data_IF_238119974143
#
_entry.id   IF_238119974143
#
_cell.length_a   1.000
_cell.length_b   1.000
_cell.length_c   1.000
_cell.angle_alpha   90.00
_cell.angle_beta   90.00
_cell.angle_gamma   90.00
#
_symmetry.space_group_name_H-M   'P 1'
#
loop_
_entity.id
_entity.type
_entity.pdbx_description
1 polymer ?
#
# COMPACT_ATOMS: atom_id res chain seq x y z
N UNK A 1 3.95 -6.24 -9.12
CA UNK A 1 4.21 -6.24 -8.16
C UNK A 1 3.77 -6.79 -7.10
N UNK A 2 3.93 -7.68 -6.46
CA UNK A 2 3.92 -8.54 -5.61
C UNK A 2 4.11 -8.33 -3.60
N UNK A 3 3.39 -8.33 -3.00
CA UNK A 3 3.42 -7.77 -1.41
C UNK A 3 4.59 -8.87 -0.90
N UNK A 4 5.06 -9.85 -0.86
CA UNK A 4 5.73 -10.79 -0.26
C UNK A 4 7.26 -9.93 -0.91
N UNK A 5 7.39 -9.90 -2.09
CA UNK A 5 8.53 -9.26 -2.68
C UNK A 5 8.79 -8.11 -2.35
N UNK A 6 7.81 -7.02 -1.66
CA UNK A 6 7.97 -5.60 -1.79
C UNK A 6 8.45 -5.55 0.52
N UNK A 7 7.91 -6.58 0.99
CA UNK A 7 8.12 -6.58 2.39
C UNK A 7 8.68 -7.71 2.96
N UNK A 8 9.31 -8.47 2.18
CA UNK A 8 10.83 -8.85 2.65
C UNK A 8 11.71 -8.45 3.39
N UNK A 9 12.76 -9.18 4.13
CA UNK A 9 13.84 -8.35 5.05
C UNK A 9 14.30 -8.12 4.26
N UNK A 10 14.93 -8.33 3.13
CA UNK A 10 15.92 -7.84 1.91
C UNK A 10 15.11 -7.33 0.88
N UNK A 11 13.44 -6.75 1.18
CA UNK A 11 12.77 -6.51 0.01
C UNK A 11 13.55 -4.89 -0.49
N UNK A 12 12.75 -4.53 -1.51
CA UNK A 12 12.81 -3.15 -2.07
C UNK A 12 12.71 -1.79 -1.03
N UNK A 13 11.57 -2.12 -0.30
CA UNK A 13 11.09 -1.38 0.92
C UNK A 13 12.38 -1.53 2.17
N UNK A 14 12.86 -2.64 2.86
CA UNK A 14 13.94 -2.32 3.39
C UNK A 14 15.18 -1.81 3.25
N UNK A 15 15.64 -2.22 1.98
CA UNK A 15 16.57 -1.41 1.91
C UNK A 15 16.51 0.19 1.35
N UNK A 16 15.39 0.43 1.76
CA UNK A 16 15.36 2.40 1.86
C UNK A 16 14.36 2.59 3.36
N UNK A 17 14.19 1.81 3.99
CA UNK A 17 13.48 2.46 5.10
C UNK A 17 14.51 2.11 6.15
N UNK A 18 15.36 3.04 7.01
CA UNK A 18 15.89 2.48 8.26
C UNK A 18 14.87 1.78 9.16
N UNK A 19 15.68 0.79 10.23
CA UNK A 19 14.53 0.29 11.40
C UNK A 19 13.54 -0.12 10.33
N UNK A 20 13.63 -0.90 8.84
CA UNK A 20 12.33 -1.72 8.48
C UNK A 20 12.23 -3.07 9.27
N UNK A 21 11.34 -3.54 9.56
CA UNK A 21 11.17 -4.82 10.63
C UNK A 21 10.30 -5.65 9.43
N UNK A 22 10.45 -6.90 9.02
CA UNK A 22 9.21 -7.50 8.38
C UNK A 22 7.94 -8.06 9.52
N UNK A 23 7.14 -8.03 9.10
CA UNK A 23 5.33 -7.83 9.99
C UNK A 23 4.77 -9.14 9.27
N UNK A 24 5.12 -10.47 9.31
CA UNK A 24 3.93 -11.52 8.67
C UNK A 24 2.45 -10.99 8.00
N UNK A 25 1.65 -10.41 9.21
CA UNK A 25 0.62 -9.72 9.66
C UNK A 25 0.50 -8.60 8.37
N UNK A 26 1.41 -8.04 8.33
CA UNK A 26 1.41 -6.88 6.88
C UNK A 26 1.18 -7.62 5.29
N UNK A 27 2.13 -8.53 5.69
CA UNK A 27 2.13 -9.21 4.23
C UNK A 27 1.13 -10.12 3.96
N UNK A 28 0.14 -10.73 5.41
CA UNK A 28 -0.97 -11.49 5.08
C UNK A 28 -2.57 -10.51 5.05
N UNK A 29 -2.32 -9.18 5.38
CA UNK A 29 -3.47 -8.67 5.01
C UNK A 29 -3.33 -8.14 3.15
N UNK A 30 -2.06 -7.71 3.16
CA UNK A 30 -1.85 -7.56 1.70
C UNK A 30 -2.52 -8.64 0.54
N UNK A 31 -1.84 -10.00 1.18
CA UNK A 31 -2.97 -10.81 0.04
C UNK A 31 -4.28 -11.02 0.40
N UNK A 32 -4.78 -11.16 1.29
CA UNK A 32 -6.01 -10.12 1.40
C UNK A 32 -6.57 -9.31 0.67
N UNK A 33 -5.98 -8.25 0.76
CA UNK A 33 -6.54 -7.15 -0.13
C UNK A 33 -6.39 -7.73 -1.36
N UNK A 34 -5.17 -7.93 -2.07
CA UNK A 34 -5.02 -8.83 -3.28
C UNK A 34 -6.20 -9.11 -3.63
N UNK A 35 -6.04 -10.84 -3.30
CA UNK A 35 -7.19 -11.47 -3.41
C UNK A 35 -8.78 -10.80 -3.08
N UNK A 36 -9.26 -10.05 -2.52
CA UNK A 36 -10.30 -9.52 -2.82
C UNK A 36 -10.23 -8.36 -3.32
N UNK A 37 -9.37 -7.34 -3.86
CA UNK A 37 -9.55 -6.68 -5.16
C UNK A 37 -9.96 -7.37 -6.51
N UNK A 38 -8.92 -8.79 -7.00
CA UNK A 38 -8.93 -9.38 -7.80
C UNK A 38 -10.93 -10.20 -8.27
N UNK A 39 -10.92 -10.55 -7.10
CA UNK A 39 -12.27 -10.83 -6.99
C UNK A 39 -13.54 -10.18 -6.85
N UNK A 40 -13.33 -9.09 -7.13
CA UNK A 40 -14.14 -7.65 -6.76
C UNK A 40 -15.10 -7.37 -6.16
N UNK A 41 -14.56 -8.72 -4.60
CA UNK A 41 -15.43 -8.54 -3.43
C UNK A 41 -15.13 -7.32 -2.25
N UNK A 42 -15.61 -8.02 -1.33
CA UNK A 42 -15.70 -6.58 0.31
C UNK A 42 -14.54 -7.50 1.21
N UNK A 43 -13.82 -6.77 1.97
CA UNK A 43 -13.13 -7.31 2.65
C UNK A 43 -13.10 -6.19 3.90
N UNK A 44 -13.23 -6.90 5.50
CA UNK A 44 -12.90 -6.11 6.55
C UNK A 44 -11.71 -6.56 7.30
N UNK A 45 -10.97 -5.82 7.81
CA UNK A 45 -9.62 -5.95 8.08
C UNK A 45 -9.67 -4.84 9.76
N UNK A 46 -9.22 -5.38 10.51
CA UNK A 46 -9.16 -5.02 12.01
C UNK A 46 -7.49 -4.82 12.02
N UNK A 47 -6.71 -4.55 12.08
CA UNK A 47 -5.40 -3.66 12.34
C UNK A 47 -4.95 -2.85 13.73
N UNK A 48 -3.78 -3.18 14.17
CA UNK A 48 -3.51 -2.50 15.18
C UNK A 48 -3.15 -1.20 15.16
N UNK A 49 -2.89 -0.16 15.99
CA UNK A 49 -1.86 0.87 15.03
C UNK A 49 -0.41 0.87 15.15
N UNK A 50 0.39 1.77 14.39
CA UNK A 50 2.06 1.28 14.04
C UNK A 50 2.46 -0.14 13.74
N UNK A 51 1.23 -1.11 12.52
CA UNK A 51 1.55 -1.86 11.67
C UNK A 51 2.17 -1.74 11.04
N UNK A 52 2.15 -0.97 9.91
CA UNK A 52 2.36 -0.07 8.65
C UNK A 52 1.08 -0.38 7.78
N UNK A 53 -0.17 -0.46 7.94
CA UNK A 53 -1.32 -1.20 7.24
C UNK A 53 -1.51 0.25 6.02
N UNK A 54 -0.92 0.83 5.90
CA UNK A 54 -0.62 1.47 4.93
C UNK A 54 0.21 0.83 3.35
N UNK A 55 0.76 0.24 3.85
CA UNK A 55 2.05 -0.67 2.81
C UNK A 55 0.82 -1.70 2.58
N UNK A 56 0.29 -2.55 3.48
CA UNK A 56 -0.26 -3.77 3.09
C UNK A 56 -1.46 -3.48 1.86
N UNK A 57 -2.23 -2.23 2.50
CA UNK A 57 -3.36 -2.00 1.17
C UNK A 57 -2.66 -1.20 -0.02
N UNK A 58 -1.37 -0.34 -0.10
CA UNK A 58 -1.30 -0.03 -1.07
C UNK A 58 -0.47 -0.93 -2.07
N UNK A 59 0.05 -1.43 -1.82
CA UNK A 59 0.91 -2.11 -2.88
C UNK A 59 -0.05 -3.31 -3.45
N UNK A 60 -0.97 -3.79 -2.79
CA UNK A 60 -1.70 -4.25 -3.77
C UNK A 60 -2.75 -3.43 -4.88
N UNK A 61 -2.89 -1.91 -3.60
CA UNK A 61 -4.10 -1.22 -4.84
C UNK A 61 -3.20 -0.90 -6.24
N UNK A 62 -1.63 -0.22 -5.55
CA UNK A 62 -0.88 0.32 -7.03
C UNK A 62 -0.87 -0.88 -8.02
N UNK A 63 -0.25 -2.47 -7.58
CA UNK A 63 -0.50 -3.69 -8.45
C UNK A 63 -1.36 -3.78 -9.30
N UNK A 64 -2.59 -3.61 -8.63
CA UNK A 64 -4.54 -3.65 -9.28
C UNK A 64 -4.45 -2.57 -10.31
N UNK A 65 -3.93 -1.23 -9.94
CA UNK A 65 -4.15 -0.03 -10.99
C UNK A 65 -2.83 -0.08 -12.22
N UNK A 66 -1.74 -0.86 -11.68
CA UNK A 66 -0.68 -0.52 -13.01
C UNK A 66 -1.10 -1.64 -13.85
N UNK A 67 -0.80 -2.92 -12.90
CA UNK A 67 -1.09 -4.50 -13.87
C UNK A 67 -2.87 -4.65 -14.78
N UNK A 68 -3.83 -3.96 -13.96
CA UNK A 68 -5.00 -4.59 -14.37
C UNK A 68 -5.80 -3.48 -15.12
N UNK A 69 -5.00 -1.96 -14.98
CA UNK A 69 -5.21 -0.81 -15.82
C UNK A 69 -6.39 -0.16 -15.40
N UNK A 70 -6.48 -0.17 -13.99
CA UNK A 70 -8.10 -0.03 -12.81
C UNK A 70 -7.43 1.00 -12.19
N UNK A 71 -8.68 1.77 -11.86
CA UNK A 71 -8.71 2.99 -11.23
C UNK A 71 -8.65 2.95 -9.69
N UNK A 72 -7.85 2.78 -8.09
CA UNK A 72 -7.85 2.64 -7.04
C UNK A 72 -8.62 3.82 -6.57
N UNK A 73 -9.26 4.10 -5.62
CA UNK A 73 -9.77 5.02 -4.59
C UNK A 73 -9.43 4.34 -3.21
N UNK A 74 -8.88 5.11 -2.05
CA UNK A 74 -8.60 5.17 -1.20
C UNK A 74 -8.74 6.26 0.22
N UNK A 75 -9.91 6.17 0.50
CA UNK A 75 -10.53 6.70 1.59
C UNK A 75 -9.95 6.53 3.19
N UNK A 76 -9.51 7.68 3.77
CA UNK A 76 -8.74 7.93 4.87
C UNK A 76 -9.75 9.41 5.70
N UNK A 77 -9.78 8.68 6.79
CA UNK A 77 -10.05 9.80 8.08
C UNK A 77 -10.38 11.09 8.08
N UNK A 78 -9.00 11.05 7.78
CA UNK A 78 -8.26 12.66 8.59
C UNK A 78 -7.37 13.34 7.31
N UNK A 79 -7.45 14.82 6.95
CA UNK A 79 -6.38 15.25 5.97
C UNK A 79 -4.99 14.66 6.10
N UNK A 80 -4.78 15.03 7.54
CA UNK A 80 -3.51 14.64 7.83
C UNK A 80 -2.96 13.11 7.25
N UNK A 81 -3.89 12.32 7.60
CA UNK A 81 -3.62 10.86 6.99
C UNK A 81 -3.44 10.42 5.44
N UNK A 82 -4.34 11.82 4.63
CA UNK A 82 -4.28 11.73 3.11
C UNK A 82 -3.10 12.14 2.73
N UNK A 83 -2.08 13.43 3.41
CA UNK A 83 -1.28 13.72 3.09
C UNK A 83 0.05 13.28 3.57
N UNK A 84 0.14 11.73 4.56
CA UNK A 84 0.87 11.07 4.81
C UNK A 84 0.85 10.40 3.49
N UNK A 85 -0.12 10.02 2.91
CA UNK A 85 -0.34 8.60 1.67
C UNK A 85 0.71 9.65 0.74
N UNK A 86 0.32 10.88 0.46
CA UNK A 86 0.77 11.33 -0.31
C UNK A 86 2.44 11.79 -0.72
N UNK A 87 2.52 12.57 0.70
CA UNK A 87 3.86 13.28 0.68
C UNK A 87 5.10 12.08 1.27
N UNK A 88 4.32 10.89 1.98
CA UNK A 88 5.51 10.09 2.80
C UNK A 88 5.54 8.54 1.86
N UNK A 89 4.18 7.49 1.80
CA UNK A 89 4.01 6.41 1.74
C UNK A 89 4.02 6.29 0.10
N UNK A 90 3.34 6.57 -0.56
CA UNK A 90 3.36 6.91 -2.00
C UNK A 90 4.53 7.00 -2.49
N UNK A 91 5.23 8.19 -2.27
CA UNK A 91 6.49 8.45 -3.00
C UNK A 91 7.93 7.63 -2.46
N UNK A 92 7.60 6.97 -1.37
CA UNK A 92 8.28 5.88 -1.00
C UNK A 92 8.25 4.28 -1.70
N UNK A 93 7.14 4.39 -1.34
CA UNK A 93 6.65 3.05 -2.52
C UNK A 93 7.14 3.17 -3.90
N UNK A 94 7.10 4.36 -4.66
CA UNK A 94 7.77 4.89 -5.86
C UNK A 94 9.11 5.08 -6.53
N UNK A 95 9.67 4.82 -5.36
CA UNK A 95 11.26 4.82 -5.29
C UNK A 95 11.83 4.10 -5.05
N UNK A 96 10.83 2.88 -4.46
CA UNK A 96 10.79 1.44 -4.02
C UNK A 96 10.68 0.49 -5.06
N UNK A 97 9.73 0.72 -6.35
CA UNK A 97 9.68 -0.11 -7.05
C UNK A 97 9.98 0.40 -8.31
N UNK A 98 10.06 -0.82 -9.66
CA UNK A 98 10.13 -0.24 -10.53
C UNK A 98 9.12 0.36 -11.73
N UNK A 99 7.88 0.00 -11.07
CA UNK A 99 7.04 0.22 -11.45
C UNK A 99 5.92 2.03 -11.73
N UNK A 100 5.84 2.81 -12.89
CA UNK A 100 5.52 4.00 -12.77
C UNK A 100 3.60 4.07 -12.63
N UNK A 101 3.43 5.05 -11.45
CA UNK A 101 2.52 4.99 -11.04
C UNK A 101 2.11 6.03 -10.51
N UNK A 102 1.06 7.38 -11.00
CA UNK A 102 0.39 8.55 -10.47
C UNK A 102 -1.07 8.08 -9.04
N UNK A 103 -0.72 9.45 -8.00
CA UNK A 103 -1.79 9.76 -7.57
C UNK A 103 -1.97 10.60 -7.50
N UNK A 104 -3.51 11.58 -7.81
CA UNK A 104 -3.81 12.91 -7.03
C UNK A 104 -4.53 12.73 -5.90
N UNK A 105 -4.77 14.04 -5.52
CA UNK A 105 -5.36 14.37 -3.90
C UNK A 105 -6.63 14.93 -3.91
N UNK A 106 -7.87 14.12 -3.70
CA UNK A 106 -8.79 14.97 -3.67
C UNK A 106 -9.03 15.83 -2.20
N UNK A 107 -9.68 17.02 -1.87
CA UNK A 107 -9.88 17.43 -0.89
C UNK A 107 -11.40 18.17 -0.98
N UNK A 108 -12.05 18.19 0.14
CA UNK A 108 -13.51 19.12 -0.02
C UNK A 108 -13.16 20.27 0.09
N UNK A 109 -13.76 21.16 -0.36
CA UNK A 109 -13.54 22.80 -0.27
C UNK A 109 -13.95 23.29 0.96
#
# INVERSE_FOLDING_TARGET
>A
MHAESMLCEDGPLARRLVGFEMRPQQVEMAKLVEETLAKRGRLLVEAGTGVGKSFAYLIPAIARAVEAKERVIISTNTISLQEQLIEKDLPLLRAASSHEFSAVLAKGR
#
